data_IF_244095959254
#
_entry.id   IF_244095959254
#
_cell.length_a   1.000
_cell.length_b   1.000
_cell.length_c   1.000
_cell.angle_alpha   90.00
_cell.angle_beta   90.00
_cell.angle_gamma   90.00
#
_symmetry.space_group_name_H-M   'P 1'
#
loop_
_entity.id
_entity.type
_entity.pdbx_description
1 polymer ?
#
# COMPACT_ATOMS: atom_id res chain seq x y z
N UNK A 1 -8.80 -17.32 2.48
CA UNK A 1 -7.78 -16.28 3.34
C UNK A 1 -7.55 -15.28 3.43
N UNK A 2 -7.21 -14.21 4.36
CA UNK A 2 -7.30 -12.96 4.00
C UNK A 2 -5.68 -12.08 3.24
N UNK A 3 -4.48 -13.68 3.47
CA UNK A 3 -3.65 -13.45 3.11
C UNK A 3 -3.67 -13.56 1.53
N UNK A 4 -4.29 -14.66 1.08
CA UNK A 4 -4.90 -14.97 -0.16
C UNK A 4 -5.92 -14.38 -1.18
N UNK A 5 -6.52 -13.37 -0.14
CA UNK A 5 -7.12 -12.23 -0.75
C UNK A 5 -6.14 -11.43 -1.36
N UNK A 6 -5.00 -10.48 -0.55
CA UNK A 6 -4.06 -10.31 -1.02
C UNK A 6 -3.43 -10.49 -2.06
N UNK A 7 -2.68 -11.54 -2.07
CA UNK A 7 -2.38 -12.23 -3.03
C UNK A 7 -3.04 -12.04 -4.31
N UNK A 8 -4.07 -12.59 -4.84
CA UNK A 8 -4.73 -12.02 -5.94
C UNK A 8 -5.03 -10.51 -6.16
N UNK A 9 -5.34 -9.98 -5.67
CA UNK A 9 -5.50 -8.40 -5.63
C UNK A 9 -4.24 -7.83 -6.12
N UNK A 10 -3.20 -7.90 -5.29
CA UNK A 10 -2.08 -7.69 -5.68
C UNK A 10 -1.67 -7.71 -6.92
N UNK A 11 -2.06 -9.10 -7.24
CA UNK A 11 -1.42 -9.90 -9.02
C UNK A 11 -2.20 -9.20 -9.94
N UNK A 12 -3.47 -8.90 -9.63
CA UNK A 12 -4.61 -8.60 -10.74
C UNK A 12 -4.11 -7.12 -10.61
N UNK A 13 -3.67 -6.37 -9.75
CA UNK A 13 -2.82 -4.73 -10.23
C UNK A 13 -1.58 -4.84 -10.86
N UNK A 14 -0.66 -5.47 -10.66
CA UNK A 14 0.93 -5.69 -10.99
C UNK A 14 0.50 -6.57 -12.81
N UNK A 15 -0.32 -7.15 -12.70
CA UNK A 15 -0.82 -7.93 -14.37
C UNK A 15 -1.51 -6.13 -14.97
N UNK A 16 -2.25 -5.68 -14.55
CA UNK A 16 -3.60 -4.60 -15.02
C UNK A 16 -2.32 -3.63 -15.55
N UNK A 17 -0.72 -3.31 -14.86
CA UNK A 17 -0.17 -2.17 -14.78
C UNK A 17 1.19 -2.58 -15.77
N UNK A 18 1.78 -4.11 -15.68
CA UNK A 18 2.09 -4.41 -16.73
C UNK A 18 2.21 -4.48 -18.07
N UNK A 19 0.47 -4.91 -18.34
CA UNK A 19 -0.26 -4.75 -19.74
C UNK A 19 -0.23 -3.18 -19.79
N UNK A 20 -0.24 -2.39 -19.44
CA UNK A 20 -0.96 -1.13 -19.63
C UNK A 20 0.91 -0.26 -20.26
N UNK A 21 2.05 -0.67 -19.35
CA UNK A 21 3.06 -0.25 -19.22
C UNK A 21 3.76 -0.83 -20.75
N UNK A 22 3.52 -2.13 -20.97
CA UNK A 22 3.54 -2.59 -23.01
C UNK A 22 2.76 -2.05 -24.07
N UNK A 23 1.88 -1.84 -23.77
CA UNK A 23 1.27 -1.23 -24.83
C UNK A 23 0.86 0.46 -24.72
N UNK A 24 1.22 1.25 -23.79
CA UNK A 24 1.62 2.38 -23.19
C UNK A 24 2.74 2.96 -22.99
N UNK A 25 4.07 2.33 -22.97
CA UNK A 25 4.84 2.34 -22.86
C UNK A 25 5.82 3.44 -23.64
N UNK A 26 5.59 3.96 -25.09
CA UNK A 26 6.07 4.63 -25.38
C UNK A 26 5.86 5.85 -25.43
N UNK A 27 4.53 5.95 -25.31
CA UNK A 27 3.70 7.23 -24.56
C UNK A 27 4.04 7.68 -23.21
N UNK A 28 4.44 7.21 -22.54
CA UNK A 28 4.72 7.03 -21.17
C UNK A 28 5.96 7.47 -20.80
N UNK A 29 7.26 7.04 -21.72
CA UNK A 29 8.44 7.57 -21.98
C UNK A 29 8.37 9.38 -22.74
N UNK A 30 7.51 9.66 -23.47
CA UNK A 30 7.68 10.85 -24.30
C UNK A 30 6.81 11.66 -22.82
N UNK A 31 6.36 11.44 -21.93
CA UNK A 31 5.99 12.12 -20.71
C UNK A 31 7.15 12.22 -19.59
N UNK A 32 8.20 11.30 -20.15
CA UNK A 32 9.02 11.39 -18.63
C UNK A 32 8.64 10.64 -17.49
N UNK A 33 7.92 9.52 -17.86
CA UNK A 33 7.14 8.91 -17.24
C UNK A 33 7.92 7.64 -16.92
N UNK A 34 8.35 7.55 -15.70
CA UNK A 34 9.54 6.27 -15.13
C UNK A 34 8.87 5.27 -15.34
N UNK A 35 9.82 3.71 -15.48
CA UNK A 35 9.08 2.56 -15.69
C UNK A 35 8.56 2.12 -14.40
N UNK A 36 7.94 1.11 -13.86
CA UNK A 36 6.87 0.96 -13.15
C UNK A 36 8.08 -0.23 -12.25
N UNK A 37 8.09 0.00 -11.01
CA UNK A 37 9.44 -1.39 -10.44
C UNK A 37 8.45 -2.47 -9.65
N UNK A 38 8.47 -3.62 -10.07
CA UNK A 38 7.89 -5.10 -9.63
C UNK A 38 8.42 -5.67 -9.10
N UNK A 39 9.35 -5.28 -8.07
CA UNK A 39 9.88 -5.75 -6.91
C UNK A 39 8.68 -6.48 -5.80
N UNK A 40 9.41 -6.93 -4.99
CA UNK A 40 8.31 -7.79 -4.11
C UNK A 40 7.26 -6.47 -3.14
N UNK A 41 6.28 -6.70 -3.19
CA UNK A 41 5.13 -5.81 -2.82
C UNK A 41 5.55 -5.89 -1.03
N UNK A 42 6.05 -5.20 -0.34
CA UNK A 42 6.10 -4.99 1.18
C UNK A 42 5.09 -4.84 1.71
N UNK A 43 4.12 -6.07 2.63
CA UNK A 43 2.88 -5.90 2.96
C UNK A 43 3.06 -5.42 4.55
N UNK A 44 3.00 -4.01 5.18
CA UNK A 44 2.53 -3.61 6.32
C UNK A 44 1.45 -3.28 7.39
N UNK A 45 1.25 -3.56 8.95
CA UNK A 45 0.22 -3.03 8.99
C UNK A 45 0.19 -1.60 9.62
N UNK A 46 -0.89 -0.99 9.59
CA UNK A 46 -0.35 0.48 9.90
C UNK A 46 0.30 0.56 10.86
N UNK A 47 0.62 -0.01 11.79
CA UNK A 47 1.51 0.59 13.08
C UNK A 47 2.90 0.63 12.37
N UNK A 48 3.14 -0.75 11.59
CA UNK A 48 4.63 -1.07 11.20
C UNK A 48 5.09 0.24 9.81
N UNK A 49 3.77 0.48 9.60
CA UNK A 49 4.31 1.52 8.86
C UNK A 49 4.16 2.57 9.34
N UNK A 50 3.36 3.00 10.24
CA UNK A 50 3.64 4.54 11.05
C UNK A 50 5.43 4.71 12.04
N UNK A 51 5.72 3.19 11.94
CA UNK A 51 7.18 3.31 13.22
C UNK A 51 8.21 3.44 12.17
N UNK A 52 7.95 3.09 10.27
CA UNK A 52 9.08 3.87 9.48
C UNK A 52 8.88 4.69 9.38
N UNK A 53 7.33 5.62 9.21
CA UNK A 53 7.68 6.62 8.46
C UNK A 53 8.24 7.81 9.84
N UNK A 54 7.97 7.04 11.33
CA UNK A 54 8.90 7.91 12.20
C UNK A 54 10.39 7.95 12.40
N UNK A 55 10.74 6.80 11.79
CA UNK A 55 12.06 6.19 11.71
C UNK A 55 13.00 6.58 10.20
N UNK A 56 12.71 6.74 9.80
CA UNK A 56 12.72 7.04 8.01
C UNK A 56 12.47 8.51 7.81
N UNK A 57 11.74 8.94 8.41
CA UNK A 57 11.32 10.38 8.09
C UNK A 57 10.71 11.91 9.10
N UNK A 58 11.15 11.05 10.33
CA UNK A 58 11.36 11.51 11.71
C UNK A 58 9.34 12.30 11.78
N UNK A 59 8.72 11.35 11.10
CA UNK A 59 7.42 12.40 11.95
C UNK A 59 6.65 11.49 12.82
N UNK A 60 6.18 11.44 14.02
CA UNK A 60 5.08 10.61 14.51
C UNK A 60 4.30 10.85 14.85
N UNK A 61 3.73 10.05 13.83
CA UNK A 61 2.23 9.63 13.65
C UNK A 61 1.56 8.20 14.35
N UNK A 62 2.41 7.48 14.99
CA UNK A 62 1.71 6.68 15.56
C UNK A 62 0.59 6.20 16.74
N UNK A 63 0.05 7.69 16.60
CA UNK A 63 -1.21 7.73 17.33
C UNK A 63 -2.35 8.01 16.46
N UNK A 64 -2.05 8.16 15.49
CA UNK A 64 -3.08 8.11 14.25
C UNK A 64 -3.75 6.99 14.03
N UNK A 65 -5.16 7.24 13.63
CA UNK A 65 -5.41 6.24 13.00
C UNK A 65 -5.57 5.33 11.26
N UNK A 66 -5.27 6.45 10.50
CA UNK A 66 -4.74 6.53 9.45
C UNK A 66 -3.61 7.15 9.13
N UNK A 67 -3.67 6.92 7.26
CA UNK A 67 -1.87 7.85 7.26
C UNK A 67 -2.63 8.93 6.29
N UNK A 68 -2.09 9.95 6.48
CA UNK A 68 -1.77 11.29 5.74
C UNK A 68 -1.37 10.66 4.26
N UNK A 69 -1.82 12.50 3.27
CA UNK A 69 -0.93 11.92 1.79
C UNK A 69 0.25 11.62 1.86
N UNK A 70 1.09 12.24 2.72
CA UNK A 70 2.46 12.07 2.76
C UNK A 70 3.02 11.37 3.22
N UNK A 71 2.28 10.95 3.82
CA UNK A 71 2.71 9.19 4.85
C UNK A 71 3.08 8.44 3.61
N UNK A 72 1.35 8.49 2.83
CA UNK A 72 1.38 7.66 1.57
C UNK A 72 2.59 7.54 0.50
N UNK A 73 2.74 8.68 0.23
CA UNK A 73 4.08 9.21 -0.70
C UNK A 73 5.04 8.63 -0.53
N UNK A 74 5.63 9.24 0.65
CA UNK A 74 6.44 8.18 1.71
C UNK A 74 6.91 7.29 2.02
N UNK A 75 5.82 6.44 2.24
CA UNK A 75 5.77 4.65 2.17
C UNK A 75 5.93 4.24 0.55
N UNK A 76 5.86 4.96 0.00
CA UNK A 76 5.55 4.16 -1.87
C UNK A 76 7.11 4.50 -1.93
N UNK A 77 7.84 5.52 -1.77
CA UNK A 77 8.86 6.29 -2.36
C UNK A 77 10.00 5.20 -1.28
N UNK A 78 9.79 4.53 -0.15
CA UNK A 78 10.64 3.52 1.28
C UNK A 78 10.63 2.09 0.10
N UNK A 79 9.46 1.67 -0.51
CA UNK A 79 9.29 0.39 -0.76
C UNK A 79 10.40 0.71 -2.43
N UNK A 80 9.81 1.65 -2.72
CA UNK A 80 10.90 1.23 -4.27
C UNK A 80 12.30 1.21 -3.84
N UNK A 81 13.02 2.05 -2.72
CA UNK A 81 14.25 1.79 -2.22
C UNK A 81 14.29 0.95 -1.35
N UNK A 82 13.89 0.35 -1.11
CA UNK A 82 14.01 -1.14 -0.21
C UNK A 82 13.72 -2.21 -0.38
N UNK A 83 13.07 -2.14 -0.96
CA UNK A 83 12.12 -3.08 -1.97
C UNK A 83 12.16 -3.66 -3.23
N UNK A 84 12.49 -2.29 -3.92
CA UNK A 84 12.13 -2.47 -5.80
C UNK A 84 10.91 -2.43 -6.31
N UNK A 85 9.82 -1.75 -6.01
CA UNK A 85 8.28 -2.11 -5.53
C UNK A 85 7.76 -0.86 -5.79
N UNK A 86 7.39 -0.35 -6.54
CA UNK A 86 6.29 0.87 -6.60
C UNK A 86 5.15 0.95 -5.85
N UNK A 87 5.17 -0.51 -5.58
CA UNK A 87 3.83 -0.99 -4.23
C UNK A 87 3.91 -0.81 -3.02
N UNK A 88 2.60 -0.45 -2.06
CA UNK A 88 2.97 -1.06 -0.57
C UNK A 88 1.61 -1.46 -0.26
N UNK A 89 1.57 -2.44 0.46
CA UNK A 89 -0.21 -2.99 0.77
C UNK A 89 0.03 -2.47 2.79
N UNK A 90 -0.87 -1.61 3.05
CA UNK A 90 -0.98 -1.22 4.19
C UNK A 90 -2.20 -2.09 4.83
N UNK A 91 -1.93 -3.02 6.03
CA UNK A 91 -3.02 -3.92 6.36
C UNK A 91 -3.62 -3.51 8.02
N UNK A 92 -4.63 -3.61 7.99
CA UNK A 92 -4.96 -3.88 9.94
C UNK A 92 -4.77 -2.36 10.59
N UNK A 93 -5.73 -1.77 9.53
CA UNK A 93 -6.05 -0.40 10.38
C UNK A 93 -7.22 -0.23 11.54
N UNK A 94 -7.25 0.46 12.36
CA UNK A 94 -7.91 0.50 13.44
C UNK A 94 -9.60 0.05 13.26
N UNK A 95 -10.40 -0.89 13.91
CA UNK A 95 -11.66 -1.10 13.40
C UNK A 95 -12.40 0.06 13.18
N UNK A 96 -11.95 0.97 14.63
CA UNK A 96 -12.64 2.46 14.91
C UNK A 96 -12.74 3.77 13.55
N UNK A 97 -11.29 2.55 12.64
CA UNK A 97 -11.66 3.78 11.93
C UNK A 97 -12.15 3.85 10.43
N UNK A 98 -13.01 2.12 10.31
CA UNK A 98 -13.19 1.51 9.24
C UNK A 98 -14.71 1.56 9.48
N UNK A 99 -15.61 1.44 7.84
CA UNK A 99 -17.29 0.93 8.23
C UNK A 99 -17.12 0.17 9.35
N UNK A 100 -18.15 -0.15 9.65
CA UNK A 100 -18.90 -1.16 10.54
C UNK A 100 -19.05 -2.20 10.06
N UNK A 101 -19.30 -2.60 8.49
CA UNK A 101 -19.16 -3.57 7.94
C UNK A 101 -17.58 -4.44 7.77
N UNK A 102 -16.65 -3.87 7.80
CA UNK A 102 -15.23 -4.39 7.89
C UNK A 102 -15.19 -5.57 8.87
N UNK A 103 -14.50 -6.47 8.67
CA UNK A 103 -14.01 -7.37 9.57
C UNK A 103 -13.20 -7.34 10.16
N UNK A 104 -13.62 -7.63 11.68
CA UNK A 104 -12.87 -7.20 12.73
C UNK A 104 -11.32 -8.61 13.03
N UNK A 105 -10.04 -8.35 12.79
CA UNK A 105 -9.34 -9.50 13.02
C UNK A 105 -9.55 -10.57 14.05
N UNK A 106 -9.82 -11.61 13.78
CA UNK A 106 -10.37 -12.67 15.46
C UNK A 106 -9.37 -12.64 16.42
N UNK A 107 -8.54 -12.12 16.18
CA UNK A 107 -6.66 -12.36 16.48
C UNK A 107 -6.77 -11.03 17.59
N UNK A 108 -7.08 -10.18 17.06
CA UNK A 108 -7.35 -8.44 17.49
C UNK A 108 -8.25 -7.72 16.96
N UNK A 109 -9.64 -7.93 17.60
CA UNK A 109 -10.63 -6.99 17.28
C UNK A 109 -10.28 -5.36 17.24
N UNK A 110 -9.46 -5.09 17.76
CA UNK A 110 -8.92 -3.82 18.14
C UNK A 110 -8.47 -3.10 16.32
N UNK A 111 -8.02 -4.25 15.42
CA UNK A 111 -7.69 -3.95 14.17
C UNK A 111 -8.09 -4.62 13.43
N UNK A 112 -8.83 -3.90 12.02
CA UNK A 112 -9.31 -4.90 11.13
C UNK A 112 -8.72 -5.81 10.01
N UNK A 113 -8.90 -6.42 9.64
CA UNK A 113 -8.79 -7.06 8.24
C UNK A 113 -9.18 -6.36 6.90
N UNK A 114 -8.56 -5.55 7.04
CA UNK A 114 -8.75 -4.12 6.03
C UNK A 114 -7.38 -3.70 5.15
N UNK A 115 -7.40 -3.31 3.89
CA UNK A 115 -6.18 -3.40 3.21
C UNK A 115 -5.96 -1.96 2.27
N UNK A 116 -5.01 -1.36 2.02
CA UNK A 116 -4.84 -0.11 1.45
C UNK A 116 -3.78 -0.61 0.09
N UNK A 117 -3.78 -0.96 -0.78
CA UNK A 117 -2.58 -1.05 -2.07
C UNK A 117 -2.80 0.55 -2.21
N UNK A 118 -1.34 0.83 -2.06
CA UNK A 118 -0.92 2.04 -2.65
C UNK A 118 0.40 1.67 -3.18
N UNK A 119 0.16 2.83 -4.49
CA UNK A 119 0.89 3.00 -5.61
C UNK A 119 1.43 4.17 -6.12
N UNK A 120 2.88 4.45 -5.97
CA UNK A 120 3.29 5.86 -6.19
C UNK A 120 2.41 7.22 -5.32
N UNK A 121 2.13 6.63 -4.04
CA UNK A 121 1.98 7.46 -3.43
C UNK A 121 0.42 7.82 -3.42
N UNK A 122 -0.44 6.93 -4.18
CA UNK A 122 -1.88 7.19 -4.42
C UNK A 122 -2.47 6.07 -4.22
N UNK A 123 -3.74 5.64 -3.48
CA UNK A 123 -4.46 4.21 -3.17
C UNK A 123 -5.13 4.00 -4.48
N UNK A 124 -4.82 3.07 -4.96
CA UNK A 124 -5.60 1.85 -6.41
C UNK A 124 -6.49 1.19 -5.93
N UNK A 125 -6.41 0.55 -4.59
CA UNK A 125 -7.41 -0.66 -4.30
C UNK A 125 -7.27 -0.66 -2.68
N UNK A 126 -8.69 -0.74 -2.42
CA UNK A 126 -8.92 -0.69 -0.96
C UNK A 126 -10.19 -1.76 -0.74
N UNK A 127 -10.14 -2.20 0.79
CA UNK A 127 -11.28 -2.88 0.92
C UNK A 127 -11.43 -3.75 2.25
N UNK A 128 -11.52 -4.56 2.47
CA UNK A 128 -11.76 -6.02 3.79
C UNK A 128 -12.27 -7.08 3.56
#
# INVERSE_FOLDING_TARGET
>A
EFKDLLDVLEGVAVKMLKIMEEECGDILSEFGIEKIAFGKIPRLTLREAQEIIFKEFGRDNRKEKDLTPQDEIDLCQWSKEKHKSDFVTITHFPTSAKPFYTMPDPKDPEYSLSYDLLFRGVEVMSGS
#
